data_IF_835929256438
#
_entry.id   IF_835929256438
#
_cell.length_a   1.000
_cell.length_b   1.000
_cell.length_c   1.000
_cell.angle_alpha   90.00
_cell.angle_beta   90.00
_cell.angle_gamma   90.00
#
_symmetry.space_group_name_H-M   'P 1'
#
loop_
_entity.id
_entity.type
_entity.pdbx_description
1 polymer ?
#
# COMPACT_ATOMS: atom_id res chain seq x y z
N UNK A 1 -1.47 -13.55 -40.04
CA UNK A 1 -2.59 -12.33 -39.60
C UNK A 1 -2.01 -11.28 -40.09
N UNK A 2 -2.59 -10.27 -40.81
CA UNK A 2 -1.75 -8.88 -40.17
C UNK A 2 -3.05 -8.39 -39.53
N UNK A 3 -2.37 -7.81 -38.32
CA UNK A 3 -3.21 -6.90 -37.01
C UNK A 3 -3.28 -5.22 -38.07
N UNK A 4 -4.24 -4.59 -37.76
CA UNK A 4 -4.36 -3.60 -37.80
C UNK A 4 -4.77 -2.58 -36.60
N UNK A 5 -4.15 -1.30 -36.57
CA UNK A 5 -3.75 -0.75 -35.42
C UNK A 5 -4.95 -0.27 -35.47
N UNK A 6 -5.49 -0.10 -34.36
CA UNK A 6 -6.97 0.19 -34.13
C UNK A 6 -6.54 1.93 -33.47
N UNK A 7 -6.71 2.78 -34.06
CA UNK A 7 -6.82 4.13 -33.74
C UNK A 7 -8.80 4.20 -32.78
N UNK A 8 -8.03 5.39 -32.00
CA UNK A 8 -9.26 6.27 -30.73
C UNK A 8 -8.89 6.25 -29.68
N UNK A 9 -8.95 6.85 -29.02
CA UNK A 9 -9.05 8.39 -29.17
C UNK A 9 -8.18 9.51 -28.27
N UNK A 10 -7.47 10.31 -28.76
CA UNK A 10 -6.50 11.28 -27.55
C UNK A 10 -7.68 12.08 -27.42
N UNK A 11 -8.31 12.02 -26.51
CA UNK A 11 -9.01 13.40 -26.04
C UNK A 11 -8.20 14.50 -25.75
N UNK A 12 -8.43 15.96 -26.20
CA UNK A 12 -7.50 16.92 -26.00
C UNK A 12 -7.83 17.15 -23.86
N UNK A 13 -7.26 17.26 -23.24
CA UNK A 13 -7.58 17.64 -22.22
C UNK A 13 -7.00 18.92 -22.14
N UNK A 14 -8.31 19.59 -21.98
CA UNK A 14 -8.19 21.12 -21.98
C UNK A 14 -7.80 21.22 -20.15
N UNK A 15 -6.90 22.09 -20.28
CA UNK A 15 -6.15 22.45 -18.60
C UNK A 15 -7.21 23.57 -18.35
N UNK A 16 -8.19 23.22 -17.72
CA UNK A 16 -8.89 24.12 -16.52
C UNK A 16 -8.30 24.27 -15.32
N UNK A 17 -7.94 25.46 -14.82
CA UNK A 17 -7.16 25.92 -13.64
C UNK A 17 -8.09 25.84 -12.73
N UNK A 18 -8.58 24.71 -11.90
CA UNK A 18 -9.40 24.35 -10.68
C UNK A 18 -9.36 22.92 -10.70
N UNK A 19 -8.59 22.33 -10.82
CA UNK A 19 -8.44 20.78 -11.12
C UNK A 19 -9.79 20.24 -11.94
N UNK A 20 -9.10 19.45 -12.93
CA UNK A 20 -9.49 18.89 -13.75
C UNK A 20 -9.69 17.39 -12.97
N UNK A 21 -10.24 16.86 -12.33
CA UNK A 21 -10.47 15.18 -11.55
C UNK A 21 -9.81 13.95 -12.43
N UNK A 22 -8.58 14.25 -12.80
CA UNK A 22 -7.63 13.17 -12.81
C UNK A 22 -8.14 12.20 -12.47
N UNK A 23 -8.66 10.67 -11.82
CA UNK A 23 -9.20 9.89 -10.94
C UNK A 23 -7.50 10.05 -10.07
N UNK A 24 -7.60 9.42 -8.73
CA UNK A 24 -6.15 9.68 -7.52
C UNK A 24 -5.02 8.68 -8.13
N UNK A 25 -5.04 7.29 -7.59
CA UNK A 25 -5.68 6.65 -7.00
C UNK A 25 -7.02 7.26 -6.48
N UNK A 26 -7.50 7.79 -7.10
CA UNK A 26 -7.54 10.98 -7.02
C UNK A 26 -9.01 11.74 -7.14
N UNK A 27 -10.32 11.95 -6.09
CA UNK A 27 -11.79 12.06 -6.27
C UNK A 27 -12.40 13.19 -6.31
N UNK A 28 -13.34 13.47 -7.05
CA UNK A 28 -15.06 13.63 -6.29
C UNK A 28 -15.37 12.91 -7.84
N UNK A 29 -16.26 11.74 -7.25
CA UNK A 29 -16.32 10.37 -8.26
C UNK A 29 -17.87 10.48 -7.86
N UNK A 30 -19.06 9.43 -8.80
CA UNK A 30 -19.74 8.73 -8.32
C UNK A 30 -19.63 7.49 -8.26
N UNK A 31 -18.48 7.39 -9.29
CA UNK A 31 -18.24 5.69 -9.14
C UNK A 31 -17.39 4.76 -8.49
N UNK A 32 -17.37 3.75 -7.94
CA UNK A 32 -17.33 2.67 -7.02
C UNK A 32 -15.26 2.81 -6.77
N UNK A 33 -14.79 2.76 -5.96
CA UNK A 33 -13.51 3.46 -5.26
C UNK A 33 -12.74 1.73 -5.58
N UNK A 34 -11.50 1.85 -5.88
CA UNK A 34 -10.74 0.53 -5.83
C UNK A 34 -10.38 -0.02 -4.61
N UNK A 35 -10.63 1.27 -3.75
CA UNK A 35 -10.52 0.32 -2.47
C UNK A 35 -11.93 0.04 -1.86
N UNK A 36 -12.98 0.04 -2.27
CA UNK A 36 -14.38 -0.46 -2.20
C UNK A 36 -14.23 -1.96 -2.95
N UNK A 37 -13.93 -1.92 -4.32
CA UNK A 37 -13.83 -3.41 -5.22
C UNK A 37 -13.02 -4.46 -3.88
N UNK A 38 -12.30 -4.36 -3.08
CA UNK A 38 -11.22 -5.20 -2.53
C UNK A 38 -11.83 -5.25 -0.97
N UNK A 39 -13.00 -5.80 -1.01
CA UNK A 39 -13.47 -6.67 0.23
C UNK A 39 -12.20 -6.90 1.64
N UNK A 40 -11.03 -8.14 1.15
CA UNK A 40 -9.73 -8.66 1.02
C UNK A 40 -8.65 -8.02 1.56
N UNK A 41 -8.80 -6.66 0.77
CA UNK A 41 -7.83 -5.97 1.25
C UNK A 41 -7.73 -4.88 2.10
N UNK A 42 -8.98 -4.45 2.50
CA UNK A 42 -9.35 -3.41 3.10
C UNK A 42 -8.94 -4.21 4.66
N UNK A 43 -8.53 -5.19 5.33
CA UNK A 43 -7.64 -5.68 7.09
C UNK A 43 -6.55 -5.94 6.41
N UNK A 44 -5.45 -5.29 7.24
CA UNK A 44 -3.56 -5.74 7.35
C UNK A 44 -3.88 -6.60 8.37
N UNK A 45 -2.83 -7.70 8.40
CA UNK A 45 -2.77 -8.61 9.98
C UNK A 45 -2.26 -7.87 10.93
N UNK A 46 -2.80 -7.65 12.05
CA UNK A 46 -2.47 -7.25 13.01
C UNK A 46 -0.76 -7.34 13.42
N UNK A 47 0.02 -6.58 12.97
CA UNK A 47 1.47 -6.52 13.97
C UNK A 47 1.71 -6.66 15.40
N UNK A 48 1.99 -7.27 15.91
CA UNK A 48 2.47 -7.05 17.86
C UNK A 48 3.15 -5.97 17.84
N UNK A 49 2.08 -4.97 19.17
CA UNK A 49 3.33 -3.78 19.43
C UNK A 49 4.72 -3.82 20.38
N UNK A 50 4.08 -5.21 21.23
CA UNK A 50 5.59 -5.69 21.67
C UNK A 50 6.64 -6.30 20.47
N UNK A 51 6.31 -7.26 19.27
CA UNK A 51 7.21 -7.53 18.75
C UNK A 51 7.89 -6.20 17.80
N UNK A 52 7.33 -5.45 17.26
CA UNK A 52 7.75 -3.84 16.85
C UNK A 52 8.53 -3.15 17.77
N UNK A 53 8.10 -3.09 19.35
CA UNK A 53 9.01 -2.38 20.13
C UNK A 53 10.40 -3.11 20.13
N UNK A 54 10.50 -4.26 20.14
CA UNK A 54 11.69 -5.51 19.76
C UNK A 54 12.45 -5.09 18.83
N UNK A 55 12.39 -5.01 17.83
CA UNK A 55 12.29 -5.00 16.70
C UNK A 55 13.07 -2.80 16.78
N UNK A 56 12.51 -2.60 17.26
CA UNK A 56 13.09 -0.94 17.21
C UNK A 56 14.52 -1.07 18.63
N UNK A 57 14.55 -1.87 19.64
CA UNK A 57 15.82 -2.11 20.56
C UNK A 57 16.48 -2.35 19.99
N UNK A 58 16.38 -3.85 18.71
CA UNK A 58 17.28 -4.12 18.31
C UNK A 58 17.52 -3.75 16.72
N UNK A 59 17.28 -2.68 16.23
CA UNK A 59 18.05 -1.96 15.03
C UNK A 59 18.87 -1.16 16.17
N UNK A 60 18.32 0.33 17.20
CA UNK A 60 19.09 0.72 17.87
C UNK A 60 20.57 -0.05 18.30
N UNK A 61 20.35 -1.66 18.89
CA UNK A 61 22.16 -2.22 19.63
C UNK A 61 22.07 -3.51 18.78
N UNK A 62 21.85 -2.85 17.27
CA UNK A 62 22.30 -3.88 16.27
C UNK A 62 23.34 -4.93 15.71
N UNK A 63 24.31 -5.00 17.26
CA UNK A 63 25.24 -5.65 17.25
C UNK A 63 24.83 -6.63 18.45
N UNK A 64 24.16 -6.63 19.17
CA UNK A 64 23.21 -7.37 20.62
C UNK A 64 22.42 -8.03 19.96
N UNK A 65 21.79 -7.87 19.02
CA UNK A 65 20.15 -8.66 17.94
C UNK A 65 20.27 -10.51 18.68
N UNK A 66 21.57 -10.82 18.44
CA UNK A 66 21.69 -12.33 18.68
C UNK A 66 21.08 -12.80 20.43
N UNK A 67 21.38 -11.53 21.46
CA UNK A 67 21.18 -11.74 22.84
C UNK A 67 19.72 -12.28 22.90
N UNK A 68 18.64 -11.69 22.68
CA UNK A 68 17.15 -11.45 22.38
C UNK A 68 17.19 -12.35 21.62
N UNK A 69 17.41 -12.99 20.85
CA UNK A 69 16.71 -13.59 19.33
C UNK A 69 16.25 -15.21 19.84
N UNK A 70 16.91 -15.73 20.71
CA UNK A 70 15.86 -16.77 21.10
C UNK A 70 15.17 -16.71 22.46
N UNK A 71 14.66 -15.62 22.63
CA UNK A 71 13.74 -15.46 24.04
C UNK A 71 12.22 -16.16 24.01
N UNK A 72 11.71 -16.74 24.79
CA UNK A 72 10.36 -16.96 25.26
C UNK A 72 9.65 -15.71 24.37
N UNK A 73 10.14 -14.23 24.93
CA UNK A 73 9.18 -13.05 24.51
C UNK A 73 9.21 -12.84 22.84
N UNK A 74 9.81 -13.50 22.21
CA UNK A 74 10.30 -13.36 20.62
C UNK A 74 9.58 -14.78 20.28
N UNK A 75 9.50 -15.95 20.79
CA UNK A 75 8.79 -17.19 19.89
C UNK A 75 8.07 -18.28 21.85
N UNK A 76 6.79 -17.16 21.93
CA UNK A 76 5.89 -18.07 22.71
C UNK A 76 5.07 -19.48 22.39
N UNK A 77 5.18 -20.29 22.88
CA UNK A 77 4.26 -21.37 22.45
C UNK A 77 2.67 -21.57 22.62
#
# INVERSE_FOLDING_TARGET
MKHEPKKDQTQEKQDIKGRIMDNPEVMETDQESIYDMHDDMKTVDAIPVEELNQKVKDEENHRHTKDSSSSEERYPE
#
